data_IF_841847076427
#
_entry.id   IF_841847076427
#
_cell.length_a   1.000
_cell.length_b   1.000
_cell.length_c   1.000
_cell.angle_alpha   90.00
_cell.angle_beta   90.00
_cell.angle_gamma   90.00
#
_symmetry.space_group_name_H-M   'P 1'
#
loop_
_entity.id
_entity.type
_entity.pdbx_description
1 polymer ?
#
# COMPACT_ATOMS: atom_id res chain seq x y z
N UNK A 1 49.64 -30.87 -27.40
CA UNK A 1 48.89 -30.89 -25.91
C UNK A 1 47.79 -29.34 -25.57
N UNK A 2 48.58 -27.85 -26.48
CA UNK A 2 47.82 -27.53 -26.81
C UNK A 2 46.19 -27.00 -27.42
N UNK A 3 46.07 -28.12 -28.25
CA UNK A 3 44.54 -28.16 -29.10
C UNK A 3 43.67 -29.20 -28.05
N UNK A 4 44.29 -29.61 -27.34
CA UNK A 4 42.99 -30.16 -26.70
C UNK A 4 42.54 -29.63 -25.79
N UNK A 5 43.22 -29.14 -24.84
CA UNK A 5 43.12 -27.61 -24.14
C UNK A 5 41.96 -26.73 -24.70
N UNK A 6 42.25 -25.76 -26.01
CA UNK A 6 40.88 -25.49 -27.17
C UNK A 6 39.76 -25.99 -27.59
N UNK A 7 39.96 -27.37 -27.44
CA UNK A 7 38.70 -28.30 -27.59
C UNK A 7 38.03 -28.42 -26.56
N UNK A 8 38.48 -28.79 -25.44
CA UNK A 8 37.78 -28.71 -23.76
C UNK A 8 37.36 -27.70 -23.66
N UNK A 9 38.11 -26.12 -24.13
CA UNK A 9 37.08 -24.86 -24.03
C UNK A 9 36.23 -24.98 -24.43
N UNK A 10 36.29 -24.74 -25.44
CA UNK A 10 35.35 -24.79 -26.90
C UNK A 10 33.91 -25.56 -26.28
N UNK A 11 34.11 -27.12 -26.08
CA UNK A 11 32.80 -27.83 -25.92
C UNK A 11 32.29 -27.38 -24.18
N UNK A 12 33.16 -26.69 -22.90
CA UNK A 12 32.78 -26.31 -22.37
C UNK A 12 31.59 -24.79 -22.07
N UNK A 13 32.32 -24.00 -23.06
CA UNK A 13 31.27 -22.64 -23.33
C UNK A 13 30.43 -22.70 -24.04
N UNK A 14 30.28 -23.96 -24.78
CA UNK A 14 28.88 -24.01 -26.00
C UNK A 14 27.75 -24.88 -24.82
N UNK A 15 28.26 -25.23 -23.81
CA UNK A 15 27.06 -26.26 -22.80
C UNK A 15 26.09 -25.20 -21.97
N UNK A 16 26.35 -23.94 -21.90
CA UNK A 16 25.12 -23.26 -21.48
C UNK A 16 23.91 -22.36 -21.80
N UNK A 17 24.27 -22.58 -22.71
CA UNK A 17 22.43 -21.91 -23.57
C UNK A 17 21.69 -23.43 -23.36
N UNK A 18 21.18 -23.19 -22.41
CA UNK A 18 19.67 -23.62 -21.53
C UNK A 18 18.83 -22.78 -21.65
N UNK A 19 17.83 -22.50 -22.87
CA UNK A 19 16.88 -21.83 -22.92
C UNK A 19 15.61 -22.36 -22.44
N UNK A 20 15.94 -22.37 -20.64
CA UNK A 20 14.58 -22.46 -19.85
C UNK A 20 13.99 -21.22 -20.55
N UNK A 21 12.62 -21.90 -21.41
CA UNK A 21 11.46 -20.70 -21.75
C UNK A 21 10.41 -20.59 -20.55
N UNK A 22 10.54 -19.81 -19.78
CA UNK A 22 10.39 -19.87 -18.38
C UNK A 22 8.49 -19.29 -19.24
N UNK A 23 7.96 -19.81 -18.69
CA UNK A 23 6.56 -19.80 -18.60
C UNK A 23 5.61 -18.88 -17.68
N UNK A 24 4.54 -18.46 -17.91
CA UNK A 24 3.97 -16.81 -17.20
C UNK A 24 2.46 -16.52 -17.22
N UNK A 25 1.78 -15.88 -16.53
CA UNK A 25 0.91 -15.42 -17.12
C UNK A 25 0.49 -14.52 -18.39
N UNK A 26 0.08 -14.39 -19.42
CA UNK A 26 -0.51 -13.63 -20.42
C UNK A 26 -1.33 -12.51 -20.04
N UNK A 27 -0.42 -11.14 -19.67
CA UNK A 27 -1.09 -9.85 -19.26
C UNK A 27 -1.67 -10.17 -17.85
N UNK A 28 -2.93 -8.95 -17.74
CA UNK A 28 -3.64 -8.87 -16.81
C UNK A 28 -4.75 -9.86 -16.29
N UNK A 29 -4.76 -10.81 -15.28
CA UNK A 29 -5.97 -11.90 -14.97
C UNK A 29 -7.56 -10.79 -15.16
N UNK A 30 -8.75 -11.71 -15.65
CA UNK A 30 -9.74 -11.09 -15.26
C UNK A 30 -10.41 -11.30 -14.32
N UNK A 31 -11.00 -10.27 -13.62
CA UNK A 31 -11.66 -10.60 -12.59
C UNK A 31 -13.11 -10.32 -12.65
N UNK A 32 -14.16 -11.47 -12.25
CA UNK A 32 -15.36 -10.60 -12.19
C UNK A 32 -16.14 -11.05 -10.54
N UNK A 33 -16.33 -9.67 -10.23
CA UNK A 33 -16.71 -9.47 -8.80
C UNK A 33 -18.47 -9.91 -8.42
N UNK A 34 -18.93 -10.68 -8.22
CA UNK A 34 -20.31 -10.99 -8.50
C UNK A 34 -20.65 -10.17 -6.84
N UNK A 35 -22.00 -11.06 -6.47
CA UNK A 35 -22.67 -10.22 -5.29
C UNK A 35 -22.02 -10.93 -3.85
N UNK A 36 -22.06 -12.34 -4.03
CA UNK A 36 -21.67 -13.12 -2.75
C UNK A 36 -20.28 -13.77 -3.00
N UNK A 37 -19.69 -13.54 -4.31
CA UNK A 37 -18.24 -14.26 -4.93
C UNK A 37 -17.74 -13.39 -5.72
N UNK A 38 -16.32 -13.91 -5.69
CA UNK A 38 -15.38 -13.11 -6.77
C UNK A 38 -14.30 -14.15 -7.20
N UNK A 39 -15.04 -14.23 -8.96
CA UNK A 39 -13.67 -15.20 -9.64
C UNK A 39 -12.85 -14.66 -10.31
N UNK A 40 -11.78 -15.09 -10.40
CA UNK A 40 -10.41 -14.69 -11.51
C UNK A 40 -10.18 -16.07 -12.20
N UNK A 41 -10.04 -15.51 -13.33
CA UNK A 41 -9.26 -15.68 -14.65
C UNK A 41 -7.79 -15.65 -15.03
N UNK A 42 -7.14 -16.99 -15.10
CA UNK A 42 -5.29 -16.72 -15.41
C UNK A 42 -5.69 -17.37 -16.52
N UNK A 43 -5.18 -16.70 -17.39
CA UNK A 43 -4.64 -17.00 -18.68
C UNK A 43 -2.73 -17.10 -18.93
N UNK A 44 -2.17 -18.52 -18.98
CA UNK A 44 -0.88 -18.41 -19.04
C UNK A 44 0.22 -18.38 -20.65
N UNK A 45 0.87 -17.79 -20.66
CA UNK A 45 1.80 -18.43 -22.50
C UNK A 45 1.80 -19.63 -22.87
N UNK A 46 1.80 -20.58 -22.11
CA UNK A 46 1.91 -22.05 -22.23
C UNK A 46 0.99 -22.71 -21.81
N UNK A 47 0.85 -24.32 -21.56
CA UNK A 47 0.24 -25.00 -20.37
C UNK A 47 1.10 -25.44 -19.37
N UNK A 48 0.44 -25.27 -18.21
CA UNK A 48 1.28 -25.24 -17.06
C UNK A 48 0.79 -26.53 -16.32
N UNK A 49 1.16 -26.98 -15.17
CA UNK A 49 1.16 -27.88 -13.98
C UNK A 49 1.08 -27.14 -12.90
N UNK A 50 0.32 -27.17 -12.07
CA UNK A 50 0.36 -26.40 -11.12
C UNK A 50 -0.92 -25.96 -10.28
N UNK A 51 -0.83 -24.58 -9.59
CA UNK A 51 -1.87 -24.50 -8.65
C UNK A 51 -2.17 -23.12 -8.55
N UNK A 52 -3.65 -22.49 -8.33
CA UNK A 52 -4.13 -21.34 -8.28
C UNK A 52 -4.74 -21.34 -7.00
N UNK A 53 -4.27 -20.27 -5.78
CA UNK A 53 -5.03 -20.55 -4.57
C UNK A 53 -5.19 -19.43 -3.96
N UNK A 54 -6.12 -18.99 -2.82
CA UNK A 54 -6.41 -18.09 -1.98
C UNK A 54 -4.77 -17.96 -0.82
N UNK A 55 -3.87 -16.75 -0.65
CA UNK A 55 -3.04 -16.78 0.55
C UNK A 55 -3.26 -17.09 1.91
N UNK A 56 -2.55 -18.46 2.40
CA UNK A 56 -3.12 -18.77 3.89
C UNK A 56 -3.63 -19.85 3.57
N UNK A 57 -4.42 -20.13 3.18
CA UNK A 57 -5.73 -21.15 2.40
C UNK A 57 -5.38 -22.13 1.33
N UNK A 58 -4.18 -22.18 1.31
CA UNK A 58 -3.70 -23.78 0.49
C UNK A 58 -4.32 -24.77 0.63
N UNK A 59 -4.42 -25.71 2.00
CA UNK A 59 -5.53 -26.69 2.54
C UNK A 59 -6.87 -26.77 1.84
N UNK A 60 -7.52 -25.90 1.56
CA UNK A 60 -8.44 -25.73 1.19
C UNK A 60 -9.29 -25.66 0.25
N UNK A 61 -9.75 -26.70 -0.19
CA UNK A 61 -10.35 -27.42 -1.70
C UNK A 61 -11.33 -25.97 -2.03
N UNK A 62 -12.06 -25.40 -1.37
CA UNK A 62 -12.74 -24.04 -1.90
C UNK A 62 -12.13 -22.94 -1.91
N UNK A 63 -10.77 -23.39 -2.01
CA UNK A 63 -9.95 -21.50 -2.15
C UNK A 63 -8.24 -22.26 -2.83
N UNK A 64 -8.52 -23.02 -3.79
CA UNK A 64 -7.60 -24.05 -4.47
C UNK A 64 -8.37 -24.36 -5.84
N UNK A 65 -7.68 -23.95 -7.06
CA UNK A 65 -8.00 -24.28 -7.97
C UNK A 65 -6.38 -25.32 -8.77
N UNK A 66 -6.45 -26.46 -8.96
CA UNK A 66 -5.23 -27.11 -9.69
C UNK A 66 -5.22 -27.28 -11.21
N UNK A 67 -4.56 -27.30 -12.14
CA UNK A 67 -4.40 -27.27 -13.09
C UNK A 67 -3.43 -27.89 -13.43
N UNK A 68 -3.72 -28.79 -14.47
CA UNK A 68 -2.97 -29.73 -15.06
C UNK A 68 -2.93 -29.79 -16.69
N UNK A 69 -1.52 -29.42 -17.09
CA UNK A 69 -1.34 -29.32 -18.54
C UNK A 69 -2.92 -28.60 -19.49
N UNK A 70 -2.53 -27.12 -19.10
CA UNK A 70 -4.06 -26.31 -18.65
C UNK A 70 -3.35 -24.85 -19.64
N UNK A 71 -3.84 -24.11 -20.21
CA UNK A 71 -3.51 -22.58 -20.03
C UNK A 71 -4.54 -21.66 -19.90
N UNK A 72 -5.30 -22.24 -19.47
CA UNK A 72 -6.39 -21.49 -18.29
C UNK A 72 -7.01 -22.14 -17.28
N UNK A 73 -6.86 -21.27 -16.25
CA UNK A 73 -7.36 -21.57 -14.91
C UNK A 73 -8.33 -20.51 -14.11
N UNK A 74 -9.12 -21.08 -13.70
CA UNK A 74 -10.00 -20.25 -13.17
C UNK A 74 -9.93 -20.57 -11.39
N UNK A 75 -10.46 -19.57 -10.53
CA UNK A 75 -10.99 -19.53 -9.07
C UNK A 75 -12.07 -18.64 -8.72
N UNK A 76 -12.85 -19.18 -8.30
CA UNK A 76 -13.97 -18.37 -7.41
C UNK A 76 -14.27 -18.37 -6.10
N UNK A 77 -13.94 -17.73 -5.23
CA UNK A 77 -14.21 -17.56 -4.03
C UNK A 77 -15.34 -16.84 -3.50
N UNK A 78 -15.98 -17.50 -2.78
CA UNK A 78 -16.83 -17.24 -2.00
C UNK A 78 -16.72 -16.29 -0.45
N UNK A 79 -17.53 -14.76 -0.50
CA UNK A 79 -17.07 -13.81 0.30
C UNK A 79 -16.76 -14.80 2.26
N UNK A 80 -17.90 -15.51 2.32
CA UNK A 80 -17.87 -16.15 3.26
C UNK A 80 -16.49 -17.13 3.82
N UNK A 81 -15.77 -17.45 2.89
CA UNK A 81 -14.93 -18.11 2.83
C UNK A 81 -13.33 -17.50 2.51
N UNK A 82 -12.09 -18.58 2.62
CA UNK A 82 -10.80 -17.95 2.07
C UNK A 82 -10.44 -16.90 3.08
N UNK A 83 -10.95 -16.22 3.96
CA UNK A 83 -10.11 -15.06 4.58
C UNK A 83 -10.61 -13.67 3.86
N UNK A 84 -11.27 -13.73 2.64
CA UNK A 84 -11.69 -12.48 2.09
C UNK A 84 -11.88 -11.12 3.28
N UNK A 85 -11.00 -10.51 2.90
CA UNK A 85 -10.92 -8.93 3.76
C UNK A 85 -12.13 -8.04 2.98
N UNK A 86 -12.98 -7.37 4.09
CA UNK A 86 -13.93 -6.41 3.69
C UNK A 86 -13.47 -5.17 4.72
N UNK A 87 -13.39 -4.27 3.95
CA UNK A 87 -12.90 -2.79 4.41
C UNK A 87 -13.99 -2.23 3.58
N UNK A 88 -14.96 -1.26 5.07
CA UNK A 88 -15.71 0.21 4.54
C UNK A 88 -14.51 1.18 4.27
N UNK A 89 -15.16 1.88 3.03
CA UNK A 89 -14.46 3.46 2.71
C UNK A 89 -15.11 4.76 3.06
N UNK A 90 -15.16 5.67 3.58
CA UNK A 90 -15.79 6.91 3.94
C UNK A 90 -15.82 8.32 2.00
N UNK A 91 -15.14 7.52 1.62
CA UNK A 91 -14.34 8.60 0.64
C UNK A 91 -13.66 7.91 -0.61
N UNK A 92 -14.47 7.57 -1.68
CA UNK A 92 -15.65 7.40 -1.78
C UNK A 92 -16.87 6.46 -0.78
N UNK A 93 -17.72 6.68 -0.77
CA UNK A 93 -18.50 5.77 0.28
C UNK A 93 -18.91 4.40 -0.78
N UNK A 94 -18.44 3.30 0.20
CA UNK A 94 -18.64 1.94 -0.12
C UNK A 94 -17.81 1.09 0.57
N UNK A 95 -17.51 -0.28 0.38
CA UNK A 95 -16.95 -1.23 0.13
C UNK A 95 -15.84 -1.75 -0.69
N UNK A 96 -14.78 -2.06 -0.41
CA UNK A 96 -13.91 -2.76 -0.73
C UNK A 96 -13.71 -3.93 0.09
N UNK A 97 -13.55 -5.34 -0.92
CA UNK A 97 -13.60 -6.67 -1.09
C UNK A 97 -12.42 -7.41 -1.44
N UNK A 98 -11.60 -7.64 -0.98
CA UNK A 98 -10.06 -7.81 -1.24
C UNK A 98 -9.75 -9.23 -1.13
N UNK A 99 -8.88 -9.92 -1.90
CA UNK A 99 -8.19 -11.10 -1.79
C UNK A 99 -7.04 -11.66 -2.77
N UNK A 100 -6.10 -11.89 -1.46
CA UNK A 100 -4.56 -12.38 -2.62
C UNK A 100 -5.00 -13.50 -2.85
N UNK A 101 -4.34 -13.73 -4.37
CA UNK A 101 -4.41 -14.56 -4.86
C UNK A 101 -3.05 -15.10 -5.62
N UNK A 102 -2.52 -16.49 -5.66
CA UNK A 102 -1.33 -16.96 -5.96
C UNK A 102 -1.21 -17.67 -6.64
N UNK A 103 -0.55 -17.47 -7.87
CA UNK A 103 -0.51 -18.94 -8.94
C UNK A 103 1.12 -19.46 -9.48
N UNK A 104 1.12 -20.88 -8.55
CA UNK A 104 2.11 -21.72 -8.92
C UNK A 104 2.63 -22.18 -10.11
N UNK A 105 3.60 -22.05 -10.80
CA UNK A 105 3.98 -22.63 -11.91
C UNK A 105 4.48 -24.60 -11.93
N UNK A 106 4.62 -24.87 -10.52
CA UNK A 106 5.09 -26.22 -10.16
C UNK A 106 3.93 -26.70 -9.05
N UNK A 107 4.04 -28.03 -8.95
CA UNK A 107 3.01 -28.79 -8.45
C UNK A 107 3.57 -28.91 -7.17
N UNK A 108 4.99 -28.67 -6.63
CA UNK A 108 5.29 -29.32 -5.39
C UNK A 108 6.07 -27.85 -4.60
N UNK A 109 6.16 -27.18 -4.74
CA UNK A 109 7.16 -25.93 -4.60
C UNK A 109 6.96 -24.40 -5.49
N UNK A 110 7.48 -23.16 -4.75
CA UNK A 110 6.98 -22.01 -5.03
C UNK A 110 8.33 -21.54 -6.14
N UNK A 111 8.37 -20.93 -7.37
CA UNK A 111 9.47 -20.80 -8.00
C UNK A 111 9.58 -19.04 -8.17
N UNK A 112 10.26 -18.41 -9.13
CA UNK A 112 10.59 -17.71 -9.25
C UNK A 112 9.38 -16.99 -10.11
N UNK A 113 8.64 -17.71 -11.52
CA UNK A 113 7.51 -17.58 -11.87
C UNK A 113 6.48 -17.13 -11.84
N UNK A 114 6.20 -17.58 -10.30
CA UNK A 114 4.96 -17.79 -9.33
C UNK A 114 4.81 -16.34 -9.18
N UNK A 115 3.20 -15.47 -9.00
CA UNK A 115 3.05 -14.21 -8.95
C UNK A 115 1.65 -14.06 -7.93
N UNK A 116 1.44 -13.48 -7.02
CA UNK A 116 1.18 -12.78 -6.40
C UNK A 116 0.42 -11.76 -6.55
N UNK A 117 -1.33 -11.26 -6.67
CA UNK A 117 -2.33 -10.86 -7.13
C UNK A 117 -2.89 -10.42 -5.95
N UNK A 118 -3.05 -9.10 -5.66
CA UNK A 118 -4.42 -8.52 -4.60
C UNK A 118 -5.58 -8.17 -5.47
N UNK A 119 -6.61 -9.05 -5.54
CA UNK A 119 -7.71 -8.30 -6.08
C UNK A 119 -8.74 -7.65 -5.48
N UNK A 120 -9.09 -6.48 -6.06
CA UNK A 120 -9.55 -5.81 -4.86
C UNK A 120 -11.23 -5.12 -5.83
N UNK A 121 -12.06 -5.45 -5.81
CA UNK A 121 -13.35 -5.05 -6.06
C UNK A 121 -13.92 -3.90 -5.06
N UNK A 122 -14.56 -3.00 -5.86
CA UNK A 122 -14.70 -1.73 -4.88
C UNK A 122 -16.64 -1.44 -5.16
N UNK A 123 -17.10 -2.02 -4.27
CA UNK A 123 -18.81 -2.14 -4.31
C UNK A 123 -19.61 -0.32 -3.34
N UNK A 124 -19.93 0.48 -4.31
CA UNK A 124 -20.24 2.10 -4.53
C UNK A 124 -21.34 1.38 -3.40
N UNK A 125 -21.58 2.55 -2.72
CA UNK A 125 -22.68 2.36 -2.02
C UNK A 125 -23.65 3.57 -2.28
N UNK A 126 -24.81 2.99 -3.07
CA UNK A 126 -25.60 4.06 -3.82
C UNK A 126 -26.44 4.56 -3.15
N UNK A 127 -26.52 5.94 -2.68
CA UNK A 127 -27.54 6.59 -2.33
C UNK A 127 -28.59 6.30 -3.37
N UNK A 128 -29.72 5.72 -3.46
CA UNK A 128 -30.52 5.29 -4.45
C UNK A 128 -31.86 6.15 -3.45
N UNK A 129 -31.78 8.03 -3.89
CA UNK A 129 -32.93 7.94 -3.81
C UNK A 129 -33.95 7.26 -4.24
N UNK A 130 -34.88 6.41 -4.42
CA UNK A 130 -35.97 5.68 -4.95
C UNK A 130 -36.76 6.96 -5.30
N UNK A 131 -36.77 7.16 -6.46
CA UNK A 131 -37.97 8.41 -7.23
C UNK A 131 -39.30 7.38 -7.09
N UNK A 132 -40.28 6.95 -6.09
CA UNK A 132 -41.30 6.69 -6.28
C UNK A 132 -42.21 7.36 -7.08
N UNK A 133 -43.03 7.51 -8.25
CA UNK A 133 -43.24 8.45 -8.86
C UNK A 133 -44.70 8.34 -8.02
N UNK A 134 -44.55 9.01 -6.78
CA UNK A 134 -45.66 10.03 -6.15
C UNK A 134 -45.40 11.42 -6.54
N UNK A 135 -46.06 12.25 -7.08
CA UNK A 135 -46.33 13.97 -7.19
C UNK A 135 -46.57 14.25 -6.05
N UNK A 136 -46.14 14.29 -5.38
CA UNK A 136 -46.02 15.11 -4.04
C UNK A 136 -45.27 16.17 -4.47
N UNK A 137 -45.50 17.30 -4.49
CA UNK A 137 -44.99 18.57 -4.29
C UNK A 137 -44.28 19.09 -2.91
N UNK A 138 -43.03 19.21 -2.72
CA UNK A 138 -42.30 18.80 -1.54
C UNK A 138 -41.36 20.54 -1.92
N UNK A 139 -41.25 21.02 -1.60
CA UNK A 139 -40.73 22.49 -1.12
C UNK A 139 -38.94 21.92 -1.20
N UNK A 140 -38.64 22.14 -3.01
CA UNK A 140 -37.37 21.95 -3.13
C UNK A 140 -36.30 23.44 -1.90
N UNK A 141 -35.47 22.23 -1.41
CA UNK A 141 -34.65 23.12 -0.33
C UNK A 141 -33.26 23.26 -1.11
N UNK A 142 -32.88 24.59 -1.45
CA UNK A 142 -31.77 24.47 -2.54
C UNK A 142 -30.47 23.87 -1.43
N UNK A 143 -29.83 23.23 -1.44
CA UNK A 143 -28.44 22.25 -0.86
C UNK A 143 -27.68 23.34 -1.37
N UNK A 144 -26.94 24.61 -0.97
CA UNK A 144 -26.08 25.46 -0.96
C UNK A 144 -24.85 24.43 -0.71
N UNK A 145 -24.31 23.70 -1.42
CA UNK A 145 -22.99 23.48 -1.09
C UNK A 145 -21.53 24.12 -1.33
N UNK A 146 -21.80 24.93 -0.33
CA UNK A 146 -20.13 25.56 -0.06
C UNK A 146 -18.65 24.60 -0.29
N UNK A 147 -18.23 24.64 -1.42
CA UNK A 147 -17.05 24.07 -1.17
C UNK A 147 -15.63 25.07 -0.62
N UNK A 148 -15.85 24.96 0.80
CA UNK A 148 -14.40 25.04 1.60
C UNK A 148 -12.88 24.24 0.29
N UNK A 149 -12.20 25.52 -0.03
CA UNK A 149 -10.94 24.65 -0.45
C UNK A 149 -9.96 24.70 0.85
N UNK A 150 -9.34 23.42 1.19
CA UNK A 150 -8.18 23.85 2.52
C UNK A 150 -6.74 24.75 1.92
N UNK A 151 -6.58 25.53 2.34
CA UNK A 151 -5.42 26.58 2.61
C UNK A 151 -4.01 25.91 2.39
N UNK A 152 -3.87 26.10 1.43
CA UNK A 152 -2.22 25.53 0.95
C UNK A 152 -0.82 26.30 2.12
N UNK A 153 -0.28 25.05 3.19
CA UNK A 153 0.18 25.44 4.06
C UNK A 153 1.94 25.13 3.26
N UNK A 154 3.03 26.13 4.43
CA UNK A 154 4.24 26.18 3.95
C UNK A 154 5.19 25.74 5.06
N UNK A 155 5.51 24.95 5.30
CA UNK A 155 6.42 24.64 6.62
C UNK A 155 7.86 25.07 6.32
N UNK A 156 8.54 25.49 7.38
CA UNK A 156 10.40 25.80 7.48
C UNK A 156 10.86 25.60 8.49
N UNK A 157 11.91 24.95 8.37
CA UNK A 157 12.82 24.56 9.55
C UNK A 157 14.06 26.10 9.69
N UNK A 158 13.86 27.14 11.32
CA UNK A 158 14.74 27.93 11.11
C UNK A 158 15.20 28.30 12.50
N UNK A 159 16.56 28.72 12.10
CA UNK A 159 17.95 28.64 13.53
C UNK A 159 17.51 29.66 14.46
N UNK A 160 17.63 28.95 15.71
CA UNK A 160 17.51 29.93 17.05
C UNK A 160 16.02 30.53 17.25
N UNK A 161 15.13 30.14 16.67
CA UNK A 161 13.94 31.18 16.53
C UNK A 161 12.73 31.47 15.66
N UNK A 162 11.85 31.98 16.32
CA UNK A 162 10.51 32.34 14.98
C UNK A 162 10.82 33.08 13.92
N UNK A 163 11.99 33.88 13.58
CA UNK A 163 12.92 34.97 12.79
C UNK A 163 13.85 34.62 12.18
N UNK A 164 14.17 33.18 12.33
CA UNK A 164 15.61 32.83 12.26
C UNK A 164 15.96 32.42 10.91
N UNK A 165 17.17 32.35 10.28
CA UNK A 165 17.32 32.03 9.03
C UNK A 165 16.84 30.39 8.60
N UNK A 166 16.63 29.85 7.56
CA UNK A 166 15.85 28.42 7.34
C UNK A 166 17.30 27.42 6.95
N UNK A 167 17.16 26.72 7.93
CA UNK A 167 18.28 25.53 8.11
C UNK A 167 17.94 25.03 7.15
N UNK A 168 19.11 24.61 6.20
CA UNK A 168 19.28 23.20 5.54
C UNK A 168 19.79 22.04 5.87
N UNK A 169 20.83 22.39 6.89
CA UNK A 169 21.73 21.53 7.50
C UNK A 169 22.13 21.50 9.04
N UNK A 170 21.25 20.85 10.05
CA UNK A 170 21.46 20.78 11.42
C UNK A 170 22.68 20.08 11.59
N UNK A 171 23.34 20.45 13.05
CA UNK A 171 24.30 19.09 13.78
C UNK A 171 23.81 18.69 14.88
N UNK A 172 24.26 17.71 15.52
CA UNK A 172 23.53 16.95 16.75
C UNK A 172 23.90 17.83 17.78
N UNK A 173 21.90 18.23 18.72
CA UNK A 173 22.18 19.01 19.52
C UNK A 173 21.69 20.57 19.44
N UNK A 174 21.77 20.97 17.99
CA UNK A 174 21.59 22.53 17.84
C UNK A 174 19.82 22.44 18.00
N UNK A 175 19.40 23.63 18.38
CA UNK A 175 17.99 24.01 18.25
C UNK A 175 17.46 24.28 17.27
N UNK A 176 16.41 23.65 16.54
CA UNK A 176 15.73 24.32 15.04
C UNK A 176 14.25 24.76 15.76
N UNK A 177 14.12 25.44 15.17
CA UNK A 177 12.59 26.18 15.09
C UNK A 177 11.46 25.74 13.68
N UNK A 178 10.67 25.34 14.40
CA UNK A 178 9.56 24.56 13.03
C UNK A 178 8.25 25.63 13.04
N UNK A 179 7.99 26.16 11.82
CA UNK A 179 7.14 27.16 11.51
C UNK A 179 6.23 26.91 10.47
N UNK A 180 5.12 26.47 10.54
CA UNK A 180 4.27 26.68 9.42
C UNK A 180 3.14 28.09 9.37
N UNK A 181 3.29 27.96 7.75
CA UNK A 181 2.84 29.40 7.59
C UNK A 181 1.38 28.85 6.41
N UNK A 182 -0.04 29.22 6.60
CA UNK A 182 -0.80 28.85 5.83
C UNK A 182 -1.40 29.84 5.00
N UNK A 183 -1.82 29.90 3.98
CA UNK A 183 -2.08 31.28 3.37
C UNK A 183 -3.66 30.82 2.63
N UNK A 184 -4.59 31.38 2.41
CA UNK A 184 -5.81 31.59 1.93
C UNK A 184 -5.92 31.98 0.38
N UNK A 185 -6.46 31.48 -0.47
CA UNK A 185 -6.27 32.24 -1.65
C UNK A 185 -7.34 33.75 -1.42
N UNK A 186 -8.24 33.93 -0.52
CA UNK A 186 -9.10 35.27 -0.47
C UNK A 186 -8.74 36.25 0.51
N UNK A 187 -7.75 36.51 0.93
CA UNK A 187 -6.95 37.84 1.32
C UNK A 187 -7.77 37.91 2.49
N UNK A 188 -8.77 37.26 3.03
CA UNK A 188 -9.00 37.99 4.59
C UNK A 188 -8.63 37.41 5.56
N UNK A 189 -8.17 37.90 6.28
CA UNK A 189 -7.14 38.13 8.00
C UNK A 189 -7.20 36.94 8.63
N UNK A 190 -6.47 37.11 9.78
CA UNK A 190 -4.90 37.32 10.01
C UNK A 190 -4.41 36.11 9.84
N UNK A 191 -2.77 36.29 9.94
CA UNK A 191 -1.88 34.99 10.53
C UNK A 191 -2.21 34.85 11.14
N UNK A 192 -2.68 33.08 11.87
CA UNK A 192 -2.44 32.30 13.15
C UNK A 192 -1.21 31.60 12.67
N UNK A 193 -0.08 32.40 13.45
CA UNK A 193 1.36 31.69 13.01
C UNK A 193 1.42 30.03 14.08
N UNK A 194 1.17 28.90 13.93
CA UNK A 194 1.55 28.33 15.08
C UNK A 194 3.10 27.38 15.44
N UNK A 195 3.37 27.99 16.22
CA UNK A 195 4.80 27.75 16.75
C UNK A 195 5.23 27.28 17.66
N UNK A 196 6.45 25.95 17.58
CA UNK A 196 6.36 24.54 18.33
C UNK A 196 8.33 24.50 18.17
N UNK A 197 8.63 24.69 19.15
CA UNK A 197 10.10 24.01 19.89
C UNK A 197 10.22 22.73 20.25
N UNK A 198 10.95 21.91 19.56
CA UNK A 198 10.97 20.64 19.51
C UNK A 198 12.53 20.49 19.90
N UNK A 199 12.43 20.11 21.17
CA UNK A 199 14.14 20.13 21.72
C UNK A 199 14.43 18.26 21.16
N UNK A 200 14.92 17.98 20.41
CA UNK A 200 15.76 17.23 19.86
C UNK A 200 15.73 16.11 21.17
N UNK A 201 15.20 15.54 21.67
CA UNK A 201 15.32 14.63 23.27
C UNK A 201 16.11 13.24 22.74
N UNK A 202 17.97 13.35 23.23
CA UNK A 202 19.02 12.72 22.93
C UNK A 202 18.73 11.88 24.15
N UNK A 203 17.48 11.60 24.84
CA UNK A 203 17.66 10.88 26.29
C UNK A 203 17.47 9.51 26.39
N UNK A 204 17.30 9.26 25.00
CA UNK A 204 17.00 7.70 25.18
C UNK A 204 17.95 6.96 24.50
N UNK A 205 19.18 7.27 24.23
CA UNK A 205 20.53 6.41 23.35
C UNK A 205 21.48 6.47 24.44
N UNK A 206 21.21 6.89 25.95
CA UNK A 206 22.67 6.86 26.78
C UNK A 206 22.64 5.51 27.48
N UNK A 207 20.94 5.30 27.50
CA UNK A 207 20.83 3.88 28.47
C UNK A 207 21.09 2.54 27.95
N UNK A 208 21.65 2.36 26.30
CA UNK A 208 21.90 1.45 25.93
C UNK A 208 23.21 1.28 26.09
N UNK A 209 23.88 1.88 25.82
CA UNK A 209 25.42 1.81 25.46
C UNK A 209 26.36 0.89 26.33
N UNK A 210 25.47 0.31 27.99
CA UNK A 210 26.04 -0.23 29.20
C UNK A 210 25.91 -1.85 29.06
N UNK A 211 25.30 -2.27 28.04
CA UNK A 211 25.17 -3.84 28.00
C UNK A 211 25.53 -4.21 26.89
N UNK A 212 26.89 -4.78 26.42
CA UNK A 212 27.38 -5.98 25.45
C UNK A 212 26.62 -6.39 24.16
N UNK A 213 27.08 -6.04 23.50
CA UNK A 213 26.94 -6.71 21.82
C UNK A 213 25.60 -6.76 21.45
N UNK A 214 25.65 -6.60 19.85
CA UNK A 214 24.71 -7.05 18.94
C UNK A 214 23.47 -6.65 18.85
N UNK A 215 22.68 -5.00 18.43
CA UNK A 215 21.64 -5.13 17.84
C UNK A 215 21.76 -3.04 17.96
N UNK A 216 22.48 -2.94 16.28
CA UNK A 216 22.16 -1.63 16.21
C UNK A 216 21.24 -1.16 15.31
N UNK A 217 20.73 -2.42 14.39
CA UNK A 217 19.48 -2.03 14.02
C UNK A 217 18.07 -1.93 14.74
N UNK A 218 18.26 -2.25 15.52
CA UNK A 218 16.65 -2.30 16.18
C UNK A 218 16.43 -0.73 16.46
N UNK A 219 16.90 0.62 17.09
CA UNK A 219 16.50 1.48 17.48
C UNK A 219 16.30 2.83 16.34
N UNK A 220 16.67 2.41 15.08
CA UNK A 220 15.91 3.46 14.54
C UNK A 220 14.48 3.31 14.08
N UNK A 221 14.23 1.86 14.27
CA UNK A 221 12.83 1.53 14.01
C UNK A 221 11.77 2.52 14.92
N UNK A 222 12.32 2.19 16.11
CA UNK A 222 11.30 2.58 17.20
C UNK A 222 11.29 4.46 17.23
N UNK A 223 12.11 5.01 16.72
CA UNK A 223 12.13 6.36 16.38
C UNK A 223 11.17 7.28 15.11
N UNK A 224 11.10 6.36 14.31
CA UNK A 224 10.02 6.14 13.13
C UNK A 224 8.35 6.35 13.67
N UNK A 225 8.62 5.53 14.57
CA UNK A 225 6.83 4.85 15.41
C UNK A 225 6.71 6.35 16.04
N UNK A 226 7.35 6.87 17.03
CA UNK A 226 7.20 7.94 18.01
C UNK A 226 6.92 9.22 17.05
N UNK A 227 7.11 9.60 15.92
CA UNK A 227 6.98 10.88 15.60
C UNK A 227 5.98 10.55 14.92
N UNK A 228 5.15 9.90 13.94
CA UNK A 228 4.08 9.17 13.57
C UNK A 228 3.09 9.72 14.70
N UNK A 229 2.95 9.10 15.81
CA UNK A 229 2.25 9.29 16.80
C UNK A 229 1.99 10.75 17.27
N UNK A 230 2.98 11.75 17.29
CA UNK A 230 3.06 12.89 17.78
C UNK A 230 2.39 13.52 16.54
N UNK A 231 2.41 12.87 15.46
CA UNK A 231 1.76 14.03 14.10
C UNK A 231 0.46 13.92 14.30
N UNK A 232 -0.11 12.43 14.80
CA UNK A 232 -1.57 11.96 14.86
C UNK A 232 -2.18 12.89 16.20
N UNK A 233 -1.17 13.28 17.64
CA UNK A 233 -1.95 13.85 18.35
C UNK A 233 -1.61 15.26 18.12
N UNK A 234 -0.90 15.85 17.51
CA UNK A 234 -0.92 17.46 16.67
C UNK A 234 -2.24 17.72 16.03
N UNK A 235 -2.54 16.71 15.15
CA UNK A 235 -3.27 17.04 14.12
C UNK A 235 -4.65 16.78 14.42
N UNK A 236 -4.79 15.76 15.91
CA UNK A 236 -6.16 16.26 16.03
C UNK A 236 -6.51 17.28 17.05
N UNK A 237 -5.79 18.04 17.62
CA UNK A 237 -6.22 19.16 19.00
C UNK A 237 -6.02 19.92 18.01
N UNK A 238 -5.69 20.05 16.29
CA UNK A 238 -6.04 21.52 15.35
C UNK A 238 -7.72 21.27 15.07
N UNK A 239 -8.30 20.38 14.84
CA UNK A 239 -9.64 19.71 14.70
C UNK A 239 -10.43 20.16 15.51
N UNK A 240 -9.83 20.31 16.98
CA UNK A 240 -11.28 20.15 17.72
C UNK A 240 -11.85 21.35 18.70
N UNK A 241 -11.63 22.64 17.95
CA UNK A 241 -12.45 23.76 18.45
C UNK A 241 -13.15 24.33 17.13
N UNK A 242 -14.03 24.17 16.92
CA UNK A 242 -15.34 24.50 15.97
C UNK A 242 -16.45 24.61 17.58
#
# INVERSE_FOLDING_TARGET
>A
MVLRCVVLITIITVRTYGNSIENGVSGEPTVECAKDSLRVDFKTEKEFEGHVYVKGHYDEGGCRSDATLTQHVNLTVAFNSCDVRRERSSNPRGLFVSVTMIITFHPMFITKIDRSYNVRCFYTEMERTVATQLDVSVLQTEVITQQLRLPTCRYEVLADGPQGDPVKFATVGQQVYHKWSCAHKDGKVPGKQYAGAFFLLLLLCLMSTLRRSNLLYSCVTSFRFQIQLLWSAVFKRMYSFG
#
